data_IF_651918291174
#
_entry.id   IF_651918291174
#
_cell.length_a   1.000
_cell.length_b   1.000
_cell.length_c   1.000
_cell.angle_alpha   90.00
_cell.angle_beta   90.00
_cell.angle_gamma   90.00
#
_symmetry.space_group_name_H-M   'P 1'
#
loop_
_entity.id
_entity.type
_entity.pdbx_description
1 polymer ?
#
# COMPACT_ATOMS: atom_id res chain seq x y z
N UNK A 1 -13.33 7.06 -4.53
CA UNK A 1 -12.87 6.28 -2.87
C UNK A 1 -11.38 5.85 -3.78
N UNK A 2 -10.18 6.71 -3.48
CA UNK A 2 -8.77 5.92 -3.80
C UNK A 2 -8.51 5.07 -3.13
N UNK A 3 -7.86 3.82 -3.81
CA UNK A 3 -7.67 3.13 -3.27
C UNK A 3 -6.10 2.36 -2.93
N UNK A 4 -5.34 2.53 -2.17
CA UNK A 4 -4.05 2.38 -1.89
C UNK A 4 -3.53 0.78 -1.89
N UNK A 5 -2.58 0.20 -2.25
CA UNK A 5 -2.32 -1.04 -2.07
C UNK A 5 -1.19 -1.14 -1.80
N UNK A 6 -0.65 -1.82 -0.53
CA UNK A 6 0.60 -2.43 -0.08
C UNK A 6 1.07 -3.61 -0.59
N UNK A 7 1.94 -3.74 -1.85
CA UNK A 7 2.85 -5.38 -2.03
C UNK A 7 4.03 -4.85 -1.84
N UNK A 8 4.33 -6.21 -1.10
CA UNK A 8 5.52 -6.81 -1.32
C UNK A 8 6.03 -7.20 -3.10
N UNK A 9 7.62 -6.47 -3.21
CA UNK A 9 7.81 -6.81 -4.26
C UNK A 9 8.68 -8.13 -4.67
N UNK A 10 8.82 -9.11 -5.96
CA UNK A 10 9.30 -10.55 -6.36
C UNK A 10 10.04 -11.31 -4.80
N UNK A 11 10.63 -10.43 -4.71
CA UNK A 11 11.89 -11.05 -3.73
C UNK A 11 11.51 -11.11 -2.33
N UNK A 12 10.20 -10.56 -1.67
CA UNK A 12 9.98 -10.03 -0.79
C UNK A 12 11.11 -9.00 0.79
N UNK A 13 11.88 -8.21 -0.24
CA UNK A 13 13.33 -7.21 0.16
C UNK A 13 12.36 -6.02 0.42
N UNK A 14 11.72 -5.67 -0.51
CA UNK A 14 10.69 -4.45 -0.81
C UNK A 14 9.24 -4.47 -1.00
N UNK A 15 8.98 -2.75 -1.13
CA UNK A 15 7.10 -2.81 -0.82
C UNK A 15 6.78 -1.72 -1.43
N UNK A 16 5.91 -2.13 -2.50
CA UNK A 16 5.43 -0.64 -3.51
C UNK A 16 4.08 -0.53 -2.93
N UNK A 17 3.72 0.57 -2.70
CA UNK A 17 2.65 1.55 -2.56
C UNK A 17 1.73 1.64 -4.05
N UNK A 18 0.99 0.87 -4.20
CA UNK A 18 0.23 1.01 -5.57
C UNK A 18 -1.11 2.02 -5.49
N UNK A 19 -1.13 2.90 -6.28
CA UNK A 19 -2.63 3.74 -5.73
C UNK A 19 -3.48 3.05 -7.18
N UNK A 20 -4.82 2.98 -6.84
CA UNK A 20 -5.80 2.60 -8.06
C UNK A 20 -5.32 4.26 -9.47
N UNK A 21 -5.22 3.01 -10.41
CA UNK A 21 -5.40 3.76 -11.90
C UNK A 21 -4.22 4.59 -12.00
N UNK A 22 -2.99 4.33 -11.23
CA UNK A 22 -1.60 4.81 -11.21
C UNK A 22 -0.51 3.55 -11.20
N UNK A 23 0.72 4.18 -11.88
CA UNK A 23 1.75 3.00 -11.61
C UNK A 23 2.43 3.35 -10.28
N UNK A 24 2.84 2.29 -9.74
CA UNK A 24 3.43 2.35 -8.32
C UNK A 24 5.13 3.24 -8.45
N UNK A 25 4.89 3.98 -7.94
CA UNK A 25 6.08 5.23 -8.31
C UNK A 25 6.90 5.09 -7.31
N UNK A 26 7.38 4.25 -6.33
CA UNK A 26 7.76 3.94 -5.25
C UNK A 26 8.40 3.08 -4.21
N UNK A 27 9.31 2.09 -4.00
CA UNK A 27 9.25 1.14 -3.87
C UNK A 27 10.29 1.45 -2.34
N UNK A 28 9.87 0.57 -1.09
CA UNK A 28 10.43 0.70 -0.08
C UNK A 28 10.79 -0.13 0.37
N UNK A 29 11.94 -0.03 1.46
CA UNK A 29 12.75 -0.99 1.56
C UNK A 29 12.00 -1.78 3.04
N UNK A 30 11.12 -1.41 3.52
CA UNK A 30 10.66 -1.45 5.03
C UNK A 30 9.23 -1.60 4.72
N UNK A 31 8.48 -2.56 5.12
CA UNK A 31 6.86 -2.35 5.07
C UNK A 31 6.20 -1.29 6.05
N UNK A 32 6.96 -1.00 7.25
CA UNK A 32 6.26 -0.79 8.10
C UNK A 32 6.16 1.14 6.83
N UNK A 33 7.46 1.66 6.48
CA UNK A 33 7.61 2.64 5.97
C UNK A 33 6.68 2.75 4.68
N UNK A 34 6.38 1.68 3.80
CA UNK A 34 4.87 2.09 2.53
C UNK A 34 3.96 1.89 3.30
N UNK A 35 3.78 1.17 4.44
CA UNK A 35 2.61 1.70 5.75
C UNK A 35 2.04 2.98 5.85
N UNK A 36 3.05 3.65 6.15
CA UNK A 36 2.65 5.03 7.16
C UNK A 36 2.53 5.57 5.78
N UNK A 37 3.34 5.60 4.47
CA UNK A 37 2.92 6.59 3.70
C UNK A 37 1.47 6.22 2.77
N UNK A 38 1.30 5.16 2.58
CA UNK A 38 -0.03 4.19 1.66
C UNK A 38 -1.08 5.08 2.61
N UNK A 39 -1.34 5.09 4.42
CA UNK A 39 -1.80 5.56 5.35
C UNK A 39 -2.06 7.12 4.65
N UNK A 40 -0.65 7.98 5.24
CA UNK A 40 -0.89 9.23 5.14
C UNK A 40 -1.58 9.83 3.87
N UNK A 41 -1.22 9.64 2.77
CA UNK A 41 -1.79 9.50 1.62
C UNK A 41 -3.24 9.23 1.53
N UNK A 42 -3.57 7.95 1.90
CA UNK A 42 -4.92 7.62 2.00
C UNK A 42 -6.00 8.97 3.32
N UNK A 43 -5.42 9.10 4.37
CA UNK A 43 -5.89 10.30 4.85
C UNK A 43 -5.89 11.27 4.22
N UNK A 44 -5.01 12.11 3.70
CA UNK A 44 -5.31 13.49 2.53
C UNK A 44 -6.20 13.07 1.61
N UNK A 45 -6.57 12.28 1.27
CA UNK A 45 -7.16 11.88 0.21
C UNK A 45 -8.90 10.93 0.47
N UNK A 46 -9.33 11.08 1.64
CA UNK A 46 -10.75 10.49 2.06
C UNK A 46 -11.63 10.81 1.49
N UNK A 47 -12.67 10.49 1.15
CA UNK A 47 -12.77 9.34 1.24
C UNK A 47 -11.64 7.68 0.12
N UNK A 48 -10.97 7.19 1.15
CA UNK A 48 -9.99 5.98 0.42
C UNK A 48 -10.14 4.51 1.74
N UNK A 49 -9.01 4.12 0.79
CA UNK A 49 -9.01 2.80 1.53
C UNK A 49 -7.40 2.54 1.16
N UNK A 50 -6.85 1.91 2.57
CA UNK A 50 -5.35 1.22 2.35
C UNK A 50 -5.70 -0.23 2.46
N UNK A 51 -5.15 -1.05 1.39
CA UNK A 51 -5.43 -2.89 2.01
C UNK A 51 -3.43 -2.99 1.35
N UNK A 52 -3.20 -4.12 2.13
CA UNK A 52 -2.49 -4.51 2.99
C UNK A 52 -2.02 -5.90 2.51
N UNK A 53 -1.04 -6.30 1.85
CA UNK A 53 -0.90 -7.88 1.15
C UNK A 53 0.26 -8.31 2.02
N UNK A 54 0.47 -10.11 1.83
CA UNK A 54 1.40 -10.36 2.31
C UNK A 54 2.13 -10.89 0.99
N UNK A 55 3.10 -11.83 1.23
CA UNK A 55 4.16 -12.22 -0.01
C UNK A 55 3.71 -13.44 -1.20
N UNK A 56 2.35 -13.85 -0.23
CA UNK A 56 1.32 -14.75 -1.18
C UNK A 56 -0.33 -13.66 -1.84
N UNK A 57 0.21 -12.41 -1.73
CA UNK A 57 -0.79 -11.41 -2.55
C UNK A 57 -2.07 -12.06 -1.68
N UNK A 58 -2.03 -12.05 -0.10
CA UNK A 58 -3.55 -12.46 0.34
C UNK A 58 -3.38 -11.16 1.43
N UNK A 59 -4.54 -10.67 1.44
CA UNK A 59 -4.67 -9.53 1.90
C UNK A 59 -4.57 -9.88 3.46
N UNK A 60 -3.75 -9.25 4.30
CA UNK A 60 -3.79 -9.10 5.58
C UNK A 60 -4.33 -8.44 6.37
N UNK A 61 -4.45 -7.18 5.69
CA UNK A 61 -5.12 -6.06 6.70
C UNK A 61 -5.62 -4.77 5.76
N UNK A 62 -6.61 -4.33 6.06
CA UNK A 62 -7.46 -3.53 5.45
C UNK A 62 -8.18 -2.76 6.20
N UNK A 63 -7.93 -0.82 5.81
CA UNK A 63 -8.74 -0.22 7.14
C UNK A 63 -8.80 1.02 5.74
N UNK A 64 -10.50 1.86 6.16
CA UNK A 64 -10.85 3.16 5.36
C UNK A 64 -10.86 3.84 6.33
N UNK A 65 -10.57 5.05 5.28
CA UNK A 65 -10.38 6.49 5.91
C UNK A 65 -11.15 7.50 5.38
#
# INVERSE_FOLDING_TARGET
MKSYTVIPNVDATGWFVKLENVAPEELYDAKDEAIAVAVEMAQENSPSKVTILDRFHNVVEETSY
#
